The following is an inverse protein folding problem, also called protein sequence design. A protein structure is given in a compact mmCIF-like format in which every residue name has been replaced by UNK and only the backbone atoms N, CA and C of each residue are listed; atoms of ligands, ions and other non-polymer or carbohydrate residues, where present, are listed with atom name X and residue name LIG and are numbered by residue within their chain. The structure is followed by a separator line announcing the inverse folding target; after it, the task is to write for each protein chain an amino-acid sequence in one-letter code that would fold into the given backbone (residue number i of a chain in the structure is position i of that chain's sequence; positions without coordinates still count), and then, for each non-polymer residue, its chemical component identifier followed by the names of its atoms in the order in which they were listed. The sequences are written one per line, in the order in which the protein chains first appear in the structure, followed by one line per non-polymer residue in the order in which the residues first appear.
data_IF_007130397033
#
_entry.id   IF_007130397033
#
_cell.length_a   1.000
_cell.length_b   1.000
_cell.length_c   1.000
_cell.angle_alpha   90.00
_cell.angle_beta   90.00
_cell.angle_gamma   90.00
#
_symmetry.space_group_name_H-M   'P 1'
#
loop_
_entity.id
_entity.type
_entity.pdbx_description
1 polymer ?
#
# COMPACT_ATOMS: atom_id res chain seq x y z
N UNK A 1 -0.83 -29.09 22.09
CA UNK A 1 -1.72 -29.47 21.18
C UNK A 1 -2.49 -27.98 20.76
N UNK A 2 -2.41 -27.37 19.56
CA UNK A 2 -2.65 -25.86 19.14
C UNK A 2 -4.18 -26.88 18.21
N UNK A 3 -5.18 -26.66 18.45
CA UNK A 3 -6.38 -26.53 17.96
C UNK A 3 -6.53 -25.27 17.24
N UNK A 4 -5.82 -26.08 15.92
CA UNK A 4 -6.67 -25.13 14.67
C UNK A 4 -8.06 -24.59 14.62
N UNK A 5 -8.30 -23.54 14.77
CA UNK A 5 -9.77 -22.91 14.76
C UNK A 5 -10.04 -22.06 13.44
N UNK A 6 -11.01 -22.56 12.80
CA UNK A 6 -11.21 -22.40 11.62
C UNK A 6 -11.97 -20.71 11.75
N UNK A 7 -11.12 -20.07 10.93
CA UNK A 7 -12.01 -18.95 10.44
C UNK A 7 -12.47 -19.25 9.12
N UNK A 8 -14.13 -18.90 9.87
CA UNK A 8 -15.04 -18.63 8.71
C UNK A 8 -15.13 -17.27 7.96
N UNK A 9 -15.65 -17.17 6.64
CA UNK A 9 -16.28 -16.45 5.92
C UNK A 9 -16.91 -15.19 6.68
N UNK A 10 -16.25 -14.12 6.05
CA UNK A 10 -16.98 -12.56 5.84
C UNK A 10 -16.29 -11.52 6.89
N UNK A 11 -15.22 -11.47 7.29
CA UNK A 11 -14.94 -10.36 8.14
C UNK A 11 -13.77 -9.72 7.32
N UNK A 12 -13.49 -8.90 6.32
CA UNK A 12 -11.53 -8.14 6.03
C UNK A 12 -12.11 -6.82 6.89
N UNK A 13 -11.50 -6.99 8.26
CA UNK A 13 -11.12 -6.16 8.84
C UNK A 13 -11.01 -4.50 7.52
N UNK A 14 -10.94 -3.38 7.87
CA UNK A 14 -11.01 -2.15 7.21
C UNK A 14 -9.52 -2.54 6.56
N UNK A 15 -9.94 -2.87 5.09
CA UNK A 15 -8.69 -2.67 4.27
C UNK A 15 -8.25 -1.21 3.89
N UNK A 16 -6.90 -1.33 4.26
CA UNK A 16 -6.52 0.17 4.22
C UNK A 16 -6.81 1.03 2.74
N UNK A 17 -7.22 2.45 2.94
CA UNK A 17 -8.09 2.89 1.53
C UNK A 17 -7.07 3.76 1.13
N UNK A 18 -7.62 4.17 0.14
CA UNK A 18 -5.61 4.94 -0.90
C UNK A 18 -5.47 6.47 -0.03
N UNK A 19 -6.92 6.71 0.96
CA UNK A 19 -6.80 8.55 1.65
C UNK A 19 -5.82 7.47 2.94
N UNK A 20 -6.22 6.46 3.74
CA UNK A 20 -4.58 6.20 4.66
C UNK A 20 -3.47 5.16 3.89
N UNK A 21 -3.23 5.42 2.43
CA UNK A 21 -1.95 4.75 2.28
C UNK A 21 -1.27 6.19 2.26
N UNK A 22 -1.87 6.92 1.67
CA UNK A 22 -1.51 8.69 0.95
C UNK A 22 -0.98 8.96 2.43
N UNK A 23 -1.98 8.94 3.51
CA UNK A 23 -1.47 9.42 4.56
C UNK A 23 -0.49 9.03 5.46
N UNK A 24 -0.30 7.37 5.53
CA UNK A 24 0.84 6.76 6.09
C UNK A 24 2.12 7.60 5.08
N UNK A 25 2.24 7.26 3.72
CA UNK A 25 3.34 8.21 3.25
C UNK A 25 3.59 9.36 3.67
N UNK A 26 3.19 10.71 3.81
CA UNK A 26 2.91 11.56 4.34
C UNK A 26 3.51 11.65 5.45
N UNK A 27 3.11 10.92 6.61
CA UNK A 27 3.18 11.08 7.60
C UNK A 27 4.59 10.45 7.68
N UNK A 28 5.23 9.61 7.08
CA UNK A 28 6.46 8.89 6.98
C UNK A 28 7.71 9.93 6.30
N UNK A 29 7.19 10.70 5.15
CA UNK A 29 8.04 11.74 4.77
C UNK A 29 7.72 12.48 5.41
N UNK A 30 7.28 13.09 6.61
CA UNK A 30 7.08 14.46 7.11
C UNK A 30 8.11 14.12 8.36
N UNK A 31 8.22 12.95 8.83
CA UNK A 31 8.96 12.66 10.22
C UNK A 31 9.89 11.83 9.37
N UNK A 32 11.06 11.82 8.53
CA UNK A 32 11.66 11.16 8.05
C UNK A 32 11.87 9.83 8.41
N UNK A 33 10.89 9.02 8.59
CA UNK A 33 10.95 7.69 9.18
C UNK A 33 10.53 6.43 7.87
N UNK A 34 11.06 5.35 8.39
CA UNK A 34 11.08 4.45 7.11
C UNK A 34 9.74 3.48 6.74
N UNK A 35 9.19 2.79 6.30
CA UNK A 35 8.15 1.24 6.89
C UNK A 35 8.31 0.91 7.74
N UNK A 36 7.87 1.13 8.70
CA UNK A 36 8.00 -0.12 9.99
C UNK A 36 7.16 -1.72 9.61
N UNK A 37 7.50 -2.56 10.37
CA UNK A 37 7.16 -3.85 10.48
C UNK A 37 5.55 -4.23 10.00
N UNK A 38 4.82 -3.30 10.97
CA UNK A 38 3.35 -3.67 10.94
C UNK A 38 2.93 -2.79 9.34
N UNK A 39 3.69 -1.28 9.76
CA UNK A 39 2.99 -0.92 8.51
C UNK A 39 3.36 -1.60 7.11
N UNK A 40 4.35 -2.09 6.75
CA UNK A 40 4.44 -3.03 5.63
C UNK A 40 3.99 -3.94 5.66
N UNK A 41 3.30 -4.65 6.76
CA UNK A 41 2.00 -5.35 6.61
C UNK A 41 0.86 -5.37 6.25
N UNK A 42 0.86 -3.96 6.41
CA UNK A 42 -0.69 -3.30 6.04
C UNK A 42 -0.96 -2.88 4.67
N UNK A 43 0.82 -2.28 4.26
CA UNK A 43 0.73 -1.87 2.64
C UNK A 43 0.49 -3.29 1.77
N UNK A 44 0.92 -4.73 2.68
CA UNK A 44 1.09 -5.81 1.68
C UNK A 44 -0.44 -6.30 1.91
N UNK A 45 -1.29 -6.01 2.41
CA UNK A 45 -2.57 -6.63 2.20
C UNK A 45 -3.64 -5.48 1.45
N UNK A 46 -2.99 -4.26 1.82
CA UNK A 46 -3.38 -3.15 0.53
C UNK A 46 -3.24 -4.11 -0.92
N UNK A 47 -2.05 -4.06 -1.03
CA UNK A 47 -1.19 -4.49 -2.54
C UNK A 47 -2.40 -5.44 -2.85
N UNK A 48 -2.24 -6.47 -1.84
CA UNK A 48 -3.10 -7.34 -2.71
C UNK A 48 -4.27 -7.53 -2.78
N UNK A 49 -5.33 -6.44 -2.29
CA UNK A 49 -6.69 -6.60 -1.89
C UNK A 49 -7.27 -5.36 -3.04
N UNK A 50 -6.22 -4.64 -3.45
CA UNK A 50 -6.12 -3.14 -4.51
C UNK A 50 -5.87 -3.11 -5.37
N UNK A 51 -4.20 -3.70 -5.84
CA UNK A 51 -3.67 -4.17 -7.42
C UNK A 51 -3.44 -5.28 -7.77
N UNK A 52 -2.97 -6.19 -6.59
CA UNK A 52 -2.48 -7.79 -7.20
C UNK A 52 -4.00 -7.86 -8.29
N UNK A 53 -3.56 -8.30 -9.69
CA UNK A 53 -4.42 -9.13 -10.48
C UNK A 53 -5.61 -8.35 -11.04
N UNK A 54 -5.44 -6.54 -10.42
CA UNK A 54 -6.58 -5.76 -10.39
C UNK A 54 -6.00 -4.71 -11.88
N UNK A 55 -4.19 -4.47 -11.62
CA UNK A 55 -3.44 -3.73 -12.15
C UNK A 55 -2.32 -4.85 -13.15
N UNK A 56 -1.86 -4.39 -14.31
CA UNK A 56 -0.75 -5.12 -14.90
C UNK A 56 0.49 -4.69 -14.69
N UNK A 57 0.39 -3.32 -13.95
CA UNK A 57 1.93 -2.93 -13.35
C UNK A 57 1.42 -1.99 -11.81
N UNK A 58 2.85 -1.46 -11.06
CA UNK A 58 2.23 -0.54 -9.60
C UNK A 58 2.45 0.43 -10.21
N UNK A 59 2.83 0.68 -11.50
CA UNK A 59 3.00 1.93 -12.12
C UNK A 59 1.82 2.54 -13.11
N UNK A 60 1.13 1.47 -13.18
CA UNK A 60 -0.15 1.72 -13.80
C UNK A 60 -1.24 1.95 -12.84
N UNK A 61 -1.07 1.36 -12.01
CA UNK A 61 -1.85 1.75 -10.51
C UNK A 61 -1.53 3.24 -9.85
N UNK A 62 -0.22 3.18 -9.94
CA UNK A 62 0.22 4.46 -9.08
C UNK A 62 -0.69 5.91 -10.05
N UNK A 63 -0.87 5.87 -11.73
CA UNK A 63 -1.47 6.72 -12.96
C UNK A 63 -2.94 6.92 -11.90
N UNK A 64 -3.62 6.32 -11.67
CA UNK A 64 -4.92 5.96 -11.16
C UNK A 64 -5.32 6.58 -9.73
N UNK A 65 -4.15 6.33 -8.95
CA UNK A 65 -3.83 6.65 -7.87
C UNK A 65 -3.59 8.27 -6.96
N UNK A 66 -2.64 8.77 -8.32
CA UNK A 66 -1.97 10.58 -8.34
C UNK A 66 -3.29 10.68 -8.73
N UNK A 67 -4.03 10.52 -9.40
CA UNK A 67 -5.35 10.99 -10.33
C UNK A 67 -6.41 11.24 -9.10
N UNK A 68 -6.42 10.36 -7.99
CA UNK A 68 -7.61 10.59 -7.51
C UNK A 68 -7.35 11.04 -5.85
N UNK A 69 -6.15 11.36 -5.70
CA UNK A 69 -5.04 11.78 -4.36
C UNK A 69 -4.95 13.38 -5.10
N UNK A 70 -4.53 13.72 -5.73
CA UNK A 70 -3.63 15.00 -6.12
C UNK A 70 -4.40 16.24 -5.89
N UNK A 71 -5.62 16.34 -5.75
CA UNK A 71 -6.71 17.13 -5.22
C UNK A 71 -6.24 17.66 -3.42
N UNK A 72 -6.23 16.17 -2.90
CA UNK A 72 -5.64 16.31 -1.57
C UNK A 72 -4.31 16.88 -1.41
N UNK A 73 -3.39 16.68 -1.89
CA UNK A 73 -2.18 17.36 -1.64
C UNK A 73 -2.01 18.66 -1.90
N UNK A 74 -2.96 18.96 -3.45
CA UNK A 74 -2.32 20.59 -3.65
C UNK A 74 -3.30 21.53 -2.68
N UNK A 75 -4.00 20.75 -2.23
CA UNK A 75 -4.88 21.99 -1.37
C UNK A 75 -4.04 22.30 0.34
N UNK A 76 -3.20 21.76 -0.02
CA UNK A 76 -2.45 22.24 1.46
C UNK A 76 -0.67 22.41 0.54
N UNK A 77 -0.34 23.84 1.12
CA UNK A 77 0.95 24.53 0.34
C UNK A 77 2.18 23.11 0.90
N UNK A 78 2.58 22.94 2.07
CA UNK A 78 3.54 22.01 2.31
C UNK A 78 3.48 20.90 2.24
N UNK A 79 2.45 20.27 1.32
CA UNK A 79 2.23 19.10 1.08
C UNK A 79 2.23 19.14 -0.87
N UNK A 80 2.17 19.93 -1.22
CA UNK A 80 1.80 20.14 -2.57
C UNK A 80 3.88 20.13 -2.94
N UNK A 81 4.89 20.81 -2.30
CA UNK A 81 6.03 20.66 -2.23
C UNK A 81 6.69 19.45 -1.92
N UNK A 82 6.26 18.21 -1.18
CA UNK A 82 6.31 17.60 -0.57
C UNK A 82 5.95 15.93 -1.59
N UNK A 83 4.85 16.69 -2.56
CA UNK A 83 4.07 15.79 -3.30
C UNK A 83 4.77 14.57 -3.94
N UNK A 84 5.85 14.82 -5.12
CA UNK A 84 6.21 14.11 -5.81
C UNK A 84 6.89 13.22 -4.83
N UNK A 85 7.70 13.62 -3.62
CA UNK A 85 8.42 12.71 -2.67
C UNK A 85 7.56 11.80 -1.71
N UNK A 86 6.17 12.14 -1.68
CA UNK A 86 5.30 11.71 -0.95
C UNK A 86 4.64 9.95 -2.01
N UNK A 87 4.18 10.36 -3.65
CA UNK A 87 4.26 9.49 -4.42
C UNK A 87 4.97 8.16 -4.87
N UNK A 88 6.59 8.68 -4.85
CA UNK A 88 7.27 8.12 -4.56
C UNK A 88 7.63 6.86 -4.06
N UNK A 89 7.65 7.14 -2.49
CA UNK A 89 7.26 6.54 -1.33
C UNK A 89 6.45 5.50 -1.25
N UNK A 90 5.38 6.23 -1.86
CA UNK A 90 3.87 4.46 -1.97
C UNK A 90 4.10 4.27 -3.28
N UNK A 91 5.02 4.24 -3.90
CA UNK A 91 5.48 3.70 -5.00
C UNK A 91 6.31 2.35 -4.54
N UNK A 92 7.26 2.94 -3.68
CA UNK A 92 8.36 1.92 -2.92
C UNK A 92 7.75 1.02 -2.13
N UNK A 93 6.84 1.29 -1.22
CA UNK A 93 6.22 0.13 -0.56
C UNK A 93 5.12 -0.19 -1.17
N UNK A 94 4.68 -0.30 -2.38
CA UNK A 94 4.01 -1.20 -3.30
C UNK A 94 5.13 -2.17 -3.97
N UNK A 95 6.08 -1.73 -4.64
CA UNK A 95 7.07 -2.69 -4.91
C UNK A 95 7.08 -3.75 -4.08
N UNK A 96 7.63 -3.21 -3.09
CA UNK A 96 8.35 -3.94 -2.05
C UNK A 96 7.46 -5.01 -1.70
N UNK A 97 5.64 -4.70 -1.87
CA UNK A 97 4.76 -5.62 -1.32
C UNK A 97 4.44 -6.81 -2.41
N UNK A 98 4.92 -5.64 -3.83
CA UNK A 98 4.81 -6.46 -5.08
C UNK A 98 5.62 -7.91 -5.14
N UNK A 99 6.97 -7.63 -4.63
CA UNK A 99 8.15 -8.12 -4.60
C UNK A 99 8.09 -9.70 -3.56
N UNK A 100 7.04 -9.56 -2.53
CA UNK A 100 6.86 -10.21 -1.52
C UNK A 100 5.63 -11.12 -1.91
N UNK A 101 4.78 -10.56 -2.67
CA UNK A 101 3.32 -11.35 -2.93
C UNK A 101 4.11 -12.24 -4.28
N UNK A 102 4.87 -12.16 -5.18
CA UNK A 102 5.55 -13.00 -6.43
C UNK A 102 6.41 -13.89 -5.72
N UNK A 103 7.11 -13.67 -4.96
CA UNK A 103 7.95 -15.02 -4.26
C UNK A 103 6.95 -15.35 -3.23
N UNK A 104 5.89 -15.20 -2.54
CA UNK A 104 4.88 -15.84 -1.95
C UNK A 104 4.21 -17.29 -3.02
N UNK A 105 3.91 -16.47 -4.61
CA UNK A 105 3.24 -17.22 -5.72
C UNK A 105 4.19 -18.30 -6.24
N UNK A 106 5.25 -17.90 -6.00
CA UNK A 106 6.61 -18.85 -6.27
C UNK A 106 6.96 -20.06 -5.38
N UNK A 107 6.14 -20.08 -4.26
CA UNK A 107 6.83 -21.16 -3.27
C UNK A 107 5.20 -22.03 -2.91
N UNK A 108 3.84 -21.45 -3.23
CA UNK A 108 2.52 -22.25 -3.13
C UNK A 108 2.26 -22.74 -4.47
N UNK A 109 3.39 -22.53 -5.78
CA UNK A 109 3.11 -23.36 -7.06
C UNK A 109 3.85 -24.88 -7.12
N UNK A 110 4.95 -24.95 -5.41
CA UNK A 110 5.30 -26.05 -5.94
C UNK A 110 4.65 -26.76 -5.19
#
# INVERSE_FOLDING_TARGET
MVTCVLFEKTKIGPIMTNTQLLLLATNNVKNNTELSHSQASYVYQYYYANVANKFLSVKDFMKEFIKLTKPALESEQDLQILSLRIYSEIENYLGAAQTRFIQRQKLLQK
#
